data_IF_958406379025
#
_entry.id   IF_958406379025
#
_cell.length_a   1.000
_cell.length_b   1.000
_cell.length_c   1.000
_cell.angle_alpha   90.00
_cell.angle_beta   90.00
_cell.angle_gamma   90.00
#
_symmetry.space_group_name_H-M   'P 1'
#
loop_
_entity.id
_entity.type
_entity.pdbx_description
1 polymer ?
#
# COMPACT_ATOMS: atom_id res chain seq x y z
N UNK A 1 -12.94 36.18 39.46
CA UNK A 1 -14.18 36.52 38.63
C UNK A 1 -13.66 34.98 37.39
N UNK A 2 -14.54 34.00 36.96
CA UNK A 2 -13.95 33.00 36.15
C UNK A 2 -13.74 33.52 34.90
N UNK A 3 -13.10 33.20 33.66
CA UNK A 3 -13.68 32.54 32.78
C UNK A 3 -11.74 31.39 32.20
N UNK A 4 -11.90 30.17 32.29
CA UNK A 4 -10.98 29.35 31.95
C UNK A 4 -11.55 28.70 30.54
N UNK A 5 -11.54 29.09 29.64
CA UNK A 5 -11.88 28.89 28.15
C UNK A 5 -11.58 27.33 27.97
N UNK A 6 -12.94 26.13 27.86
CA UNK A 6 -12.09 24.98 27.80
C UNK A 6 -12.46 24.67 26.54
N UNK A 7 -11.91 24.70 25.55
CA UNK A 7 -11.90 24.39 24.22
C UNK A 7 -10.36 24.51 23.17
N UNK A 8 -9.94 23.53 23.44
CA UNK A 8 -10.43 22.21 22.57
C UNK A 8 -9.46 21.23 22.84
N UNK A 9 -10.26 19.92 24.11
CA UNK A 9 -9.46 18.96 24.08
C UNK A 9 -9.59 17.46 23.39
N UNK A 10 -10.43 18.08 22.08
CA UNK A 10 -11.55 17.24 21.27
C UNK A 10 -10.76 17.00 20.30
N UNK A 11 -9.92 17.37 19.75
CA UNK A 11 -8.92 16.79 18.32
C UNK A 11 -7.56 15.85 18.88
N UNK A 12 -7.61 15.15 19.60
CA UNK A 12 -6.37 14.42 20.50
C UNK A 12 -7.11 12.84 20.42
N UNK A 13 -8.33 12.60 19.89
CA UNK A 13 -8.97 10.89 20.32
C UNK A 13 -8.88 10.74 18.75
N UNK A 14 -8.83 11.49 17.57
CA UNK A 14 -8.87 10.55 16.21
C UNK A 14 -8.01 9.91 15.60
N UNK A 15 -6.72 9.99 15.86
CA UNK A 15 -5.63 9.21 16.20
C UNK A 15 -4.83 7.70 16.63
N UNK A 16 -6.28 7.04 16.87
CA UNK A 16 -5.94 5.69 17.31
C UNK A 16 -6.46 4.65 16.91
N UNK A 17 -7.30 4.94 15.39
CA UNK A 17 -7.69 3.31 14.79
C UNK A 17 -6.49 3.26 13.58
N UNK A 18 -5.55 2.79 13.49
CA UNK A 18 -5.17 2.14 12.17
C UNK A 18 -6.23 1.07 11.78
N UNK A 19 -7.11 1.23 10.99
CA UNK A 19 -8.20 0.67 10.20
C UNK A 19 -8.04 -0.51 9.24
N UNK A 20 -6.38 -0.65 9.34
CA UNK A 20 -6.17 -2.44 8.69
C UNK A 20 -6.89 -3.16 9.13
N UNK A 21 -8.27 -3.66 8.88
CA UNK A 21 -9.37 -4.44 9.97
C UNK A 21 -8.88 -6.00 9.20
N UNK A 22 -8.50 -6.57 10.00
CA UNK A 22 -7.73 -8.05 10.80
C UNK A 22 -8.76 -8.69 10.94
N UNK A 23 -9.64 -9.49 10.47
CA UNK A 23 -10.36 -10.78 10.21
C UNK A 23 -9.65 -11.92 10.48
N UNK A 24 -9.97 -12.63 11.59
CA UNK A 24 -8.87 -14.38 12.43
C UNK A 24 -10.48 -15.22 12.46
N UNK A 25 -9.56 -16.26 11.45
CA UNK A 25 -10.83 -17.34 11.88
C UNK A 25 -10.62 -18.74 11.95
N UNK A 26 -10.76 -19.63 12.63
CA UNK A 26 -9.59 -20.73 12.97
C UNK A 26 -10.32 -21.89 12.76
N UNK A 27 -9.56 -22.96 11.96
CA UNK A 27 -9.88 -24.08 11.11
C UNK A 27 -9.85 -25.60 12.20
N UNK A 28 -10.59 -26.19 11.97
CA UNK A 28 -10.80 -27.23 12.70
C UNK A 28 -9.40 -28.31 12.50
N UNK A 29 -8.37 -27.85 11.91
CA UNK A 29 -7.20 -28.41 12.20
C UNK A 29 -6.45 -27.46 12.89
N UNK A 30 -7.19 -26.38 13.66
CA UNK A 30 -6.01 -25.55 14.37
C UNK A 30 -4.91 -24.40 13.82
N UNK A 31 -5.45 -24.39 12.33
CA UNK A 31 -4.68 -23.50 11.68
C UNK A 31 -5.61 -22.18 11.44
N UNK A 32 -4.83 -20.89 10.97
CA UNK A 32 -5.71 -19.83 11.13
C UNK A 32 -5.84 -19.33 9.56
N UNK A 33 -6.80 -18.65 9.03
CA UNK A 33 -7.26 -17.95 8.03
C UNK A 33 -7.99 -16.31 8.57
N UNK A 34 -6.74 -15.71 8.08
CA UNK A 34 -6.97 -14.09 8.21
C UNK A 34 -6.94 -13.95 7.25
N UNK A 35 -7.54 -12.26 7.45
CA UNK A 35 -8.30 -11.71 5.94
C UNK A 35 -7.84 -10.18 6.67
N UNK A 36 -6.93 -9.35 5.82
CA UNK A 36 -6.31 -8.32 5.99
C UNK A 36 -7.32 -7.19 4.53
N UNK A 37 -8.23 -6.42 5.33
CA UNK A 37 -8.49 -5.30 3.99
C UNK A 37 -7.32 -3.71 4.22
N UNK A 38 -6.61 -2.98 3.14
CA UNK A 38 -5.85 -2.48 2.93
C UNK A 38 -6.66 -1.33 2.24
N UNK A 39 -7.06 0.16 2.81
CA UNK A 39 -7.73 1.52 2.28
C UNK A 39 -7.10 1.90 1.33
N UNK A 40 -7.45 2.84 0.52
CA UNK A 40 -6.77 3.18 -0.83
C UNK A 40 -5.37 4.44 0.34
N UNK A 41 -5.92 5.03 1.17
CA UNK A 41 -4.96 5.85 2.21
C UNK A 41 -3.79 5.16 2.26
N UNK A 42 -4.27 4.11 2.97
CA UNK A 42 -3.05 3.27 3.68
C UNK A 42 -2.19 2.60 2.07
N UNK A 43 -2.84 2.33 1.01
CA UNK A 43 -1.82 1.89 -0.04
C UNK A 43 -1.18 2.81 -0.51
N UNK A 44 -1.72 4.30 -0.18
CA UNK A 44 -0.95 5.52 -1.12
C UNK A 44 0.36 5.69 -0.39
N UNK A 45 0.19 5.56 1.12
CA UNK A 45 1.37 5.90 1.97
C UNK A 45 2.64 4.83 1.84
N UNK A 46 1.67 3.61 1.86
CA UNK A 46 3.13 2.28 1.80
C UNK A 46 3.31 2.59 0.03
N UNK A 47 3.00 2.87 -1.03
CA UNK A 47 3.47 3.29 -2.22
C UNK A 47 4.35 4.33 -2.63
N UNK A 48 4.15 5.36 -1.67
CA UNK A 48 5.06 6.67 -1.38
C UNK A 48 6.33 6.00 -0.54
N UNK A 49 6.32 5.40 0.30
CA UNK A 49 7.22 4.98 0.65
C UNK A 49 8.22 4.29 0.01
N UNK A 50 7.21 3.19 -0.61
CA UNK A 50 7.93 2.02 -1.60
C UNK A 50 9.09 3.20 -2.80
N UNK A 51 8.49 4.14 -3.42
CA UNK A 51 9.05 4.66 -4.86
C UNK A 51 10.13 5.82 -4.10
N UNK A 52 10.63 6.11 -2.68
CA UNK A 52 11.47 6.16 -1.56
C UNK A 52 12.67 6.98 -2.66
N UNK A 53 12.10 7.80 -3.45
CA UNK A 53 12.30 9.34 -3.79
C UNK A 53 12.14 10.63 -3.39
N UNK A 54 12.70 11.62 -2.65
CA UNK A 54 12.45 12.52 -2.10
C UNK A 54 11.72 13.76 -2.76
N UNK A 55 12.33 13.63 -4.36
CA UNK A 55 11.56 14.61 -5.49
C UNK A 55 10.36 14.11 -5.79
N UNK A 56 9.81 12.80 -5.71
CA UNK A 56 8.36 12.55 -6.07
C UNK A 56 7.43 13.20 -4.72
N UNK A 57 6.58 13.93 -5.29
CA UNK A 57 5.65 14.88 -4.74
C UNK A 57 4.27 14.48 -4.94
N UNK A 58 3.16 14.79 -3.95
CA UNK A 58 1.67 14.59 -4.49
C UNK A 58 1.17 13.14 -5.05
N UNK A 59 1.76 11.86 -4.51
CA UNK A 59 1.23 10.81 -5.24
C UNK A 59 0.12 10.57 -4.96
N UNK A 60 -0.78 9.95 -5.82
CA UNK A 60 -2.26 9.61 -5.52
C UNK A 60 -2.49 7.95 -5.74
N UNK A 61 -3.32 7.23 -5.20
CA UNK A 61 -3.54 6.13 -5.36
C UNK A 61 -4.87 6.09 -6.26
N UNK A 62 -5.53 5.51 -6.79
CA UNK A 62 -6.17 5.44 -7.46
C UNK A 62 -7.26 3.53 -7.28
N UNK A 63 -7.74 3.10 -6.62
CA UNK A 63 -8.11 1.52 -6.78
C UNK A 63 -9.45 1.52 -8.24
N UNK A 64 -8.92 0.27 -8.68
CA UNK A 64 -9.56 0.26 -9.71
C UNK A 64 -9.88 -1.24 -9.56
N UNK A 65 -10.84 -1.65 -10.21
CA UNK A 65 -11.11 -3.61 -10.13
C UNK A 65 -9.69 -4.25 -10.90
N UNK A 66 -9.58 -4.86 -9.89
CA UNK A 66 -8.00 -5.85 -10.20
C UNK A 66 -7.21 -5.16 -10.66
N UNK A 67 -6.87 -3.67 -10.16
CA UNK A 67 -5.26 -2.99 -10.49
C UNK A 67 -5.23 -1.86 -9.78
N UNK A 68 -4.67 -1.18 -9.68
CA UNK A 68 -3.84 0.09 -8.76
C UNK A 68 -3.77 1.15 -10.12
N UNK A 69 -4.33 2.59 -10.58
CA UNK A 69 -3.65 3.52 -10.93
C UNK A 69 -2.86 4.45 -9.70
N UNK A 70 -1.49 4.52 -10.29
CA UNK A 70 -0.62 5.76 -9.37
C UNK A 70 -0.39 6.18 -10.22
N UNK A 71 -0.13 7.64 -9.70
CA UNK A 71 -0.21 8.93 -10.17
C UNK A 71 0.97 9.89 -9.29
N UNK A 72 1.52 11.00 -9.64
CA UNK A 72 2.44 11.56 -8.99
C UNK A 72 3.28 12.67 -9.49
N UNK A 73 4.27 13.63 -8.86
CA UNK A 73 4.59 14.46 -9.83
C UNK A 73 6.40 14.35 -8.74
N UNK A 74 7.29 14.48 -10.16
CA UNK A 74 8.55 14.55 -9.98
C UNK A 74 8.86 15.74 -10.15
N UNK A 75 9.49 16.68 -9.17
CA UNK A 75 11.18 17.47 -9.17
C UNK A 75 11.68 17.32 -9.94
N UNK A 76 12.13 18.34 -10.91
CA UNK A 76 13.36 18.31 -11.56
C UNK A 76 14.74 18.81 -10.46
N UNK A 77 15.42 18.03 -11.33
CA UNK A 77 16.92 18.37 -10.42
C UNK A 77 17.55 19.46 -10.82
N UNK A 78 16.99 20.16 -11.95
CA UNK A 78 18.04 21.12 -12.57
C UNK A 78 17.20 22.49 -12.67
N UNK A 79 15.83 22.06 -11.91
CA UNK A 79 14.85 23.07 -11.91
C UNK A 79 13.64 22.87 -11.00
N UNK A 80 13.74 23.29 -9.67
CA UNK A 80 12.98 23.21 -8.37
C UNK A 80 11.39 23.92 -9.21
N UNK A 81 11.44 24.84 -9.98
CA UNK A 81 9.75 25.11 -10.23
C UNK A 81 9.33 24.19 -11.36
N UNK A 82 9.95 23.27 -11.80
CA UNK A 82 9.60 22.08 -13.09
C UNK A 82 8.95 21.02 -12.40
N UNK A 83 7.83 20.51 -12.67
CA UNK A 83 7.79 19.16 -12.09
C UNK A 83 8.04 18.20 -13.55
N UNK A 84 8.02 16.54 -13.40
CA UNK A 84 7.50 15.93 -14.19
C UNK A 84 6.44 14.96 -14.07
N UNK A 85 5.39 14.58 -14.83
CA UNK A 85 4.07 13.28 -14.50
C UNK A 85 4.93 12.11 -14.19
N UNK A 86 4.57 11.48 -13.05
CA UNK A 86 5.04 10.16 -12.67
C UNK A 86 3.57 9.89 -12.98
N UNK A 87 3.66 7.96 -13.85
CA UNK A 87 2.16 7.75 -13.63
C UNK A 87 2.49 6.07 -14.30
N UNK A 88 1.96 5.20 -13.09
CA UNK A 88 1.86 3.36 -13.50
C UNK A 88 0.99 2.50 -12.73
N UNK A 89 0.71 1.35 -13.62
CA UNK A 89 -0.52 0.71 -13.27
C UNK A 89 0.38 -0.25 -12.14
N UNK A 90 -0.50 -0.67 -11.06
CA UNK A 90 0.23 -1.76 -10.49
C UNK A 90 -0.55 -2.50 -10.56
N UNK A 91 -0.35 -4.37 -10.76
CA UNK A 91 -1.06 -5.19 -10.85
C UNK A 91 -0.25 -5.74 -9.20
N UNK A 92 -1.05 -6.93 -8.53
CA UNK A 92 -0.97 -6.97 -7.21
C UNK A 92 -1.34 -8.52 -7.22
N UNK A 93 -0.44 -9.74 -6.98
CA UNK A 93 -1.01 -11.22 -7.61
C UNK A 93 -0.45 -12.34 -6.48
N UNK A 94 -0.90 -13.29 -6.76
CA UNK A 94 -0.20 -14.31 -5.31
C UNK A 94 0.85 -15.41 -6.12
N UNK A 95 1.69 -15.45 -6.43
CA UNK A 95 2.71 -16.60 -6.76
C UNK A 95 3.30 -16.86 -5.56
N UNK A 96 3.12 -18.91 -5.30
CA UNK A 96 4.29 -19.44 -4.52
C UNK A 96 3.71 -18.98 -2.86
N UNK A 97 2.16 -18.53 -2.65
CA UNK A 97 1.75 -18.31 -1.61
C UNK A 97 2.58 -16.98 -1.19
N UNK A 98 3.32 -16.31 -2.11
CA UNK A 98 3.84 -14.87 -1.86
C UNK A 98 3.12 -13.91 -2.23
N UNK A 99 2.95 -12.95 -1.92
CA UNK A 99 2.81 -11.51 -2.66
C UNK A 99 3.28 -11.08 -3.91
N UNK A 100 3.13 -10.86 -5.27
CA UNK A 100 3.81 -10.17 -6.64
C UNK A 100 3.41 -9.01 -6.77
N UNK A 101 3.89 -7.71 -6.51
CA UNK A 101 3.56 -6.84 -7.36
C UNK A 101 4.29 -6.62 -8.31
N UNK A 102 3.39 -5.88 -9.52
CA UNK A 102 3.97 -5.43 -10.69
C UNK A 102 3.40 -4.48 -11.03
N UNK A 103 4.79 -3.14 -11.29
CA UNK A 103 4.19 -2.21 -11.67
C UNK A 103 4.56 -2.08 -13.48
N UNK A 104 3.49 -1.50 -14.14
CA UNK A 104 3.71 -1.57 -15.77
C UNK A 104 3.12 -0.23 -15.88
N UNK A 105 3.54 0.05 -17.30
CA UNK A 105 3.55 1.38 -18.31
C UNK A 105 3.72 2.24 -17.22
N UNK A 106 5.27 1.89 -16.78
CA UNK A 106 5.57 3.49 -15.42
C UNK A 106 6.46 4.40 -16.52
N UNK A 107 6.07 5.46 -16.33
CA UNK A 107 6.49 6.96 -17.01
C UNK A 107 6.62 8.25 -16.26
N UNK A 108 7.66 8.76 -16.60
CA UNK A 108 8.10 10.32 -15.88
C UNK A 108 7.94 10.96 -17.44
N UNK A 109 6.94 11.99 -17.38
CA UNK A 109 6.81 12.79 -18.67
C UNK A 109 6.80 11.98 -20.22
N UNK A 110 5.91 10.83 -20.14
CA UNK A 110 5.30 9.87 -21.16
C UNK A 110 7.07 9.14 -21.38
N UNK A 111 7.75 9.61 -20.84
CA UNK A 111 9.12 8.48 -21.17
C UNK A 111 8.96 7.40 -19.56
N UNK A 112 8.93 6.59 -20.57
CA UNK A 112 9.37 5.22 -19.99
C UNK A 112 10.39 5.12 -18.84
N UNK A 113 10.29 4.53 -17.42
CA UNK A 113 11.09 4.24 -16.10
C UNK A 113 12.19 3.17 -16.50
N UNK A 114 13.54 3.59 -15.71
CA UNK A 114 14.34 1.94 -16.26
C UNK A 114 14.03 0.98 -15.26
N UNK A 115 14.39 0.13 -15.87
CA UNK A 115 13.49 -1.49 -15.21
C UNK A 115 14.09 -2.00 -13.87
N UNK A 116 15.26 -1.35 -13.56
CA UNK A 116 15.73 -1.77 -12.23
C UNK A 116 15.24 -0.69 -11.30
N UNK A 117 14.83 -0.03 -11.68
CA UNK A 117 13.81 1.46 -10.45
C UNK A 117 12.45 0.13 -10.69
N UNK A 118 11.83 -0.34 -11.88
CA UNK A 118 10.11 -0.76 -11.80
C UNK A 118 10.38 -1.96 -10.82
N UNK A 119 11.75 -2.84 -11.01
CA UNK A 119 11.83 -4.31 -9.75
C UNK A 119 11.90 -3.52 -8.42
N UNK A 120 13.03 -2.45 -8.26
CA UNK A 120 13.31 -2.45 -6.84
C UNK A 120 11.89 -1.70 -6.53
N UNK A 121 10.59 -0.81 -7.02
CA UNK A 121 9.55 -0.67 -6.90
C UNK A 121 8.72 -1.97 -6.60
N UNK A 122 8.80 -3.00 -7.71
CA UNK A 122 8.25 -4.32 -7.21
C UNK A 122 8.59 -4.73 -6.00
N UNK A 123 9.76 -5.15 -5.74
CA UNK A 123 10.01 -5.82 -4.49
C UNK A 123 9.75 -4.61 -2.85
N UNK A 124 9.39 -3.64 -3.26
CA UNK A 124 9.33 -2.84 -1.96
C UNK A 124 7.93 -2.92 -1.88
N UNK A 125 7.28 -2.73 -2.92
CA UNK A 125 5.80 -2.76 -2.43
C UNK A 125 5.50 -3.99 -1.89
N UNK A 126 6.02 -5.33 -2.91
CA UNK A 126 5.71 -6.87 -2.45
C UNK A 126 5.93 -6.45 -0.84
N UNK A 127 7.04 -6.32 -0.35
CA UNK A 127 7.57 -6.84 1.06
C UNK A 127 6.96 -5.82 2.56
N UNK A 128 6.72 -4.90 1.59
CA UNK A 128 5.73 -3.83 2.46
C UNK A 128 4.31 -4.44 2.76
N UNK A 129 3.54 -4.29 1.78
CA UNK A 129 2.50 -5.36 1.47
C UNK A 129 2.25 -6.30 2.56
N UNK A 130 3.31 -7.54 2.18
CA UNK A 130 3.30 -8.35 2.84
C UNK A 130 3.57 -8.47 4.48
N UNK A 131 4.12 -7.68 4.77
CA UNK A 131 4.25 -7.01 6.24
C UNK A 131 3.09 -6.97 6.76
N UNK A 132 2.13 -6.57 6.17
CA UNK A 132 0.62 -6.17 6.68
C UNK A 132 -0.02 -7.65 7.28
N UNK A 133 -0.22 -8.39 6.55
CA UNK A 133 -0.96 -9.70 6.73
C UNK A 133 -0.02 -10.83 7.14
N UNK A 134 0.78 -10.93 6.54
CA UNK A 134 2.09 -12.12 7.28
C UNK A 134 3.28 -11.73 7.57
N UNK A 135 3.24 -11.41 9.31
CA UNK A 135 4.60 -11.15 9.60
C UNK A 135 4.88 -12.43 10.27
N UNK A 136 4.24 -14.01 10.00
CA UNK A 136 5.11 -15.03 10.29
C UNK A 136 5.77 -15.61 9.48
N UNK A 137 6.10 -16.42 9.76
CA UNK A 137 7.36 -17.70 8.99
C UNK A 137 5.95 -18.97 8.58
N UNK A 138 4.96 -18.95 8.79
CA UNK A 138 4.00 -20.08 9.03
C UNK A 138 2.90 -19.39 7.82
N UNK A 139 3.06 -18.09 7.26
CA UNK A 139 1.60 -17.38 7.01
C UNK A 139 1.85 -17.71 5.41
N UNK A 140 1.21 -18.42 4.53
CA UNK A 140 0.66 -18.18 3.18
C UNK A 140 -0.19 -17.05 2.28
N UNK A 141 -0.06 -16.60 1.50
CA UNK A 141 -1.03 -15.93 0.95
C UNK A 141 -2.36 -16.73 -0.01
N UNK A 142 -3.62 -16.62 0.12
CA UNK A 142 -4.11 -17.59 -0.36
C UNK A 142 -4.22 -16.60 -1.64
N UNK A 143 -5.23 -15.57 -1.56
CA UNK A 143 -5.85 -14.36 -2.27
C UNK A 143 -5.57 -13.05 -3.01
N UNK A 144 -6.03 -12.33 -3.01
CA UNK A 144 -5.94 -11.11 -3.07
C UNK A 144 -7.23 -10.46 -4.02
N UNK A 145 -7.86 -9.44 -3.78
CA UNK A 145 -8.59 -9.24 -4.44
C UNK A 145 -8.60 -7.68 -4.47
N UNK A 146 -8.74 -6.64 -5.45
CA UNK A 146 -8.57 -5.15 -5.61
C UNK A 146 -10.35 -4.78 -6.24
N UNK A 147 -10.74 -4.04 -5.45
CA UNK A 147 -12.14 -3.27 -5.68
C UNK A 147 -11.57 -2.01 -5.60
N UNK A 148 -12.93 -1.15 -6.04
CA UNK A 148 -12.49 0.65 -5.75
C UNK A 148 -12.18 1.46 -4.26
N UNK A 149 -12.81 0.20 -3.37
CA UNK A 149 -13.15 0.50 -1.71
C UNK A 149 -12.08 0.06 -1.18
N UNK A 150 -11.13 -1.18 -1.64
CA UNK A 150 -9.77 -1.35 -1.12
C UNK A 150 -9.29 -2.80 -1.31
N UNK A 151 -8.39 -3.14 -0.66
CA UNK A 151 -7.40 -4.37 -1.17
C UNK A 151 -7.10 -5.18 -0.47
N UNK A 152 -8.39 -6.52 -0.77
CA UNK A 152 -8.60 -7.39 0.48
C UNK A 152 -7.44 -8.63 0.41
N UNK A 153 -6.86 -9.05 1.31
CA UNK A 153 -5.58 -10.32 0.98
C UNK A 153 -6.01 -11.47 2.30
N UNK A 154 -6.03 -12.42 1.47
CA UNK A 154 -6.27 -13.83 2.73
C UNK A 154 -5.54 -14.34 2.80
N UNK A 155 -4.95 -14.81 4.18
CA UNK A 155 -3.66 -15.75 4.27
C UNK A 155 -4.24 -17.19 5.19
N UNK A 156 -3.25 -17.74 5.29
CA UNK A 156 -3.98 -19.51 5.78
C UNK A 156 -2.68 -19.47 6.48
N UNK A 157 -2.20 -19.44 7.56
CA UNK A 157 -1.13 -19.30 8.87
C UNK A 157 -1.42 -21.11 9.87
N UNK A 158 -0.17 -21.63 9.33
CA UNK A 158 -0.10 -22.95 9.91
C UNK A 158 -0.16 -22.95 11.54
N UNK A 159 -0.25 -23.74 12.32
CA UNK A 159 0.41 -23.84 13.56
C UNK A 159 1.56 -24.43 13.56
N UNK A 160 2.15 -23.81 14.61
CA UNK A 160 3.63 -23.94 14.59
C UNK A 160 3.83 -25.55 15.76
#
# INVERSE_FOLDING_TARGET
MKKLSKLPLLFLIVLLVSACQRNITRNGDGSLVVTTSITQQELQEDITSSIADPLVKNVTVSLQTGYVLVSGERQRLNDASKTDSLTFRLDLSVSNGQLVASVTDAKLDNIAIEQNRVDHWNQTIANRLSNIGGRSENSTLQSISITPESVTMTWNVAKQ
#
